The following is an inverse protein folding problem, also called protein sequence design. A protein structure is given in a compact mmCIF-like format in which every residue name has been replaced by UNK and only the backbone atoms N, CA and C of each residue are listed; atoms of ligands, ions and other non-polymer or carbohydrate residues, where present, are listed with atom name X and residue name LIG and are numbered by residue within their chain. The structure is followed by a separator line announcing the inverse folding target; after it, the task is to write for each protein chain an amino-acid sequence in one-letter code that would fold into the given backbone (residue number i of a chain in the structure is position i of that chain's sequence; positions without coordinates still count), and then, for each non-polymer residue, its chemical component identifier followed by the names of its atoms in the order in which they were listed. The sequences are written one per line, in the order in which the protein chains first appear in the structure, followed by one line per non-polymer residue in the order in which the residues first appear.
data_IF_737605054238
#
_entry.id   IF_737605054238
#
_cell.length_a   1.000
_cell.length_b   1.000
_cell.length_c   1.000
_cell.angle_alpha   90.00
_cell.angle_beta   90.00
_cell.angle_gamma   90.00
#
_symmetry.space_group_name_H-M   'P 1'
#
loop_
_entity.id
_entity.type
_entity.pdbx_description
1 polymer ?
#
# COMPACT_ATOMS: atom_id res chain seq x y z
N UNK A 1 11.73 25.07 10.91
CA UNK A 1 12.27 23.72 11.20
C UNK A 1 11.88 22.50 10.97
N UNK A 2 10.40 22.20 10.75
CA UNK A 2 9.49 20.81 10.63
C UNK A 2 9.92 20.16 9.07
N UNK A 3 9.74 21.20 7.97
CA UNK A 3 10.04 21.57 6.72
C UNK A 3 11.73 20.80 6.46
N UNK A 4 12.75 20.90 7.19
CA UNK A 4 13.95 19.94 6.91
C UNK A 4 13.42 18.61 7.45
N UNK A 5 12.65 18.32 8.35
CA UNK A 5 12.87 16.72 9.25
C UNK A 5 11.59 15.94 7.87
N UNK A 6 10.89 16.83 7.34
CA UNK A 6 9.98 16.08 6.11
C UNK A 6 10.87 15.48 4.93
N UNK A 7 12.13 16.39 4.59
CA UNK A 7 12.75 16.32 3.61
C UNK A 7 13.98 15.52 3.82
N UNK A 8 14.61 14.92 4.69
CA UNK A 8 15.28 14.08 5.07
C UNK A 8 15.00 12.59 5.87
N UNK A 9 13.39 12.39 5.64
CA UNK A 9 12.90 11.45 6.12
C UNK A 9 12.70 10.10 5.47
N UNK A 10 12.44 8.85 5.84
CA UNK A 10 12.36 8.11 4.80
C UNK A 10 10.99 8.23 4.59
N UNK A 11 10.36 7.92 3.33
CA UNK A 11 9.26 7.97 2.84
C UNK A 11 8.34 7.02 2.88
N UNK A 12 9.08 6.24 3.00
CA UNK A 12 8.58 4.91 3.34
C UNK A 12 7.12 4.16 4.26
N UNK A 13 7.16 5.09 4.91
CA UNK A 13 5.90 4.85 5.70
C UNK A 13 4.67 5.17 5.14
N UNK A 14 4.94 6.49 4.90
CA UNK A 14 3.79 6.86 3.75
C UNK A 14 3.27 6.10 2.38
N UNK A 15 4.49 6.01 1.83
CA UNK A 15 4.09 4.81 0.45
C UNK A 15 2.93 3.69 0.56
N UNK A 16 4.10 2.43 1.59
CA UNK A 16 3.04 1.83 2.38
C UNK A 16 1.27 1.52 2.87
N UNK A 17 1.66 3.14 4.01
CA UNK A 17 0.25 3.33 4.25
C UNK A 17 -0.72 3.72 2.50
N UNK A 18 -0.20 4.37 1.85
CA UNK A 18 -0.88 4.42 0.41
C UNK A 18 -1.42 3.39 -0.05
N UNK A 19 -0.58 2.15 -0.14
CA UNK A 19 -1.07 1.14 -1.17
C UNK A 19 -2.12 0.83 0.26
N UNK A 20 -1.92 0.51 1.47
CA UNK A 20 -2.69 -0.53 2.23
C UNK A 20 -4.61 1.06 2.18
N UNK A 21 -4.17 2.11 2.25
CA UNK A 21 -4.94 2.83 2.27
C UNK A 21 -6.75 2.18 1.35
N UNK A 22 -5.80 1.53 -0.21
CA UNK A 22 -6.82 1.26 -1.11
C UNK A 22 -7.49 -0.15 -0.41
N UNK A 23 -7.04 -0.79 -0.30
CA UNK A 23 -8.18 -2.16 0.36
C UNK A 23 -8.61 -2.04 1.51
N UNK A 24 -8.33 -0.64 2.62
CA UNK A 24 -8.85 0.02 3.84
C UNK A 24 -10.50 0.92 3.28
N UNK A 25 -9.77 1.37 2.10
CA UNK A 25 -11.03 2.49 1.40
C UNK A 25 -12.19 1.19 0.78
N UNK A 26 -12.10 0.35 0.07
CA UNK A 26 -13.14 -0.33 -0.19
C UNK A 26 -13.69 -1.08 0.98
N UNK A 27 -13.07 -1.61 1.76
CA UNK A 27 -13.28 -2.13 2.59
C UNK A 27 -14.43 -1.51 3.61
N UNK A 28 -13.80 -0.03 3.81
CA UNK A 28 -14.75 0.67 4.59
C UNK A 28 -15.99 0.95 3.76
N UNK A 29 -15.93 1.23 2.39
CA UNK A 29 -17.12 1.81 1.39
C UNK A 29 -18.19 0.49 1.21
N UNK A 30 -17.58 -1.11 1.54
CA UNK A 30 -18.42 -1.92 1.52
C UNK A 30 -19.46 -1.76 3.05
N UNK A 31 -18.05 -1.59 4.23
CA UNK A 31 -19.02 -1.08 5.33
C UNK A 31 -19.70 -0.34 5.67
N UNK A 32 -19.53 0.67 5.06
CA UNK A 32 -20.58 1.97 5.32
C UNK A 32 -21.57 1.83 4.02
N UNK A 33 -21.60 0.99 3.45
CA UNK A 33 -22.93 1.35 2.42
C UNK A 33 -23.28 0.50 3.21
N UNK A 34 -22.99 -0.37 4.08
CA UNK A 34 -23.83 -1.59 4.85
C UNK A 34 -24.45 -0.59 5.85
N UNK A 35 -23.38 0.18 6.49
CA UNK A 35 -24.35 0.66 7.81
C UNK A 35 -25.14 1.76 7.33
N UNK A 36 -24.86 2.41 6.92
CA UNK A 36 -25.88 3.39 6.23
C UNK A 36 -27.32 3.64 5.48
N UNK A 37 -27.08 2.38 4.32
CA UNK A 37 -28.08 2.06 3.05
C UNK A 37 -29.33 1.31 4.36
N UNK A 38 -30.48 2.39 4.30
CA UNK A 38 -31.38 1.86 4.66
C UNK A 38 -32.72 1.71 4.06
N UNK A 39 -32.81 0.41 3.53
CA UNK A 39 -34.34 -0.31 2.89
C UNK A 39 -35.40 0.40 2.94
N UNK A 40 -35.39 1.79 2.56
CA UNK A 40 -36.92 2.64 2.35
C UNK A 40 -38.19 1.90 1.84
N UNK A 41 -38.90 1.04 2.06
CA UNK A 41 -40.09 0.22 1.71
C UNK A 41 -41.22 0.76 1.77
N UNK A 42 -41.84 1.52 0.69
CA UNK A 42 -43.12 2.09 1.11
C UNK A 42 -44.17 1.47 0.36
N UNK A 43 -44.88 0.74 1.05
CA UNK A 43 -46.41 0.52 0.81
C UNK A 43 -46.96 1.32 -0.27
N UNK A 44 -47.16 1.25 -1.57
CA UNK A 44 -48.37 1.89 -1.77
C UNK A 44 -49.38 1.06 -2.71
N UNK A 45 -50.43 1.48 -2.12
CA UNK A 45 -51.89 0.52 -3.09
C UNK A 45 -52.08 1.32 -4.35
N UNK A 46 -51.69 0.35 -5.76
CA UNK A 46 -51.93 1.00 -6.84
C UNK A 46 -52.61 0.24 -7.27
N UNK A 47 -54.11 0.34 -8.17
CA UNK A 47 -55.02 -0.26 -8.53
C UNK A 47 -55.83 -1.33 -7.53
N UNK A 48 -55.70 -1.29 -6.21
CA UNK A 48 -56.12 -2.32 -5.67
C UNK A 48 -55.33 -3.23 -5.06
N UNK A 49 -54.35 -3.59 -5.72
CA UNK A 49 -52.83 -4.61 -5.27
C UNK A 49 -51.98 -3.45 -4.18
N UNK A 50 -51.44 -3.84 -3.40
CA UNK A 50 -50.34 -3.61 -2.44
C UNK A 50 -49.35 -3.86 -3.20
N UNK A 51 -48.57 -2.51 -3.93
CA UNK A 51 -47.26 -2.38 -4.62
C UNK A 51 -46.44 -2.04 -3.43
N UNK A 52 -44.70 -2.76 -3.54
CA UNK A 52 -43.90 -2.49 -2.58
C UNK A 52 -43.20 -1.35 -3.84
N UNK A 53 -42.63 -0.02 -3.17
CA UNK A 53 -42.37 1.27 -3.70
C UNK A 53 -40.88 1.57 -2.82
N UNK A 54 -39.57 1.23 -3.72
CA UNK A 54 -38.88 1.35 -3.35
C UNK A 54 -37.81 2.61 -3.33
N UNK A 55 -37.59 3.37 -2.15
CA UNK A 55 -37.06 4.47 -2.42
C UNK A 55 -35.83 4.79 -3.12
N UNK A 56 -35.25 4.84 -3.55
CA UNK A 56 -33.86 4.95 -4.36
C UNK A 56 -33.38 6.10 -2.88
N UNK A 57 -31.84 5.51 -2.25
CA UNK A 57 -30.99 6.00 -1.52
C UNK A 57 -30.97 8.19 -2.11
N UNK A 58 -30.83 8.56 -1.23
CA UNK A 58 -30.71 10.56 -0.98
C UNK A 58 -29.21 10.46 -1.29
N UNK A 59 -28.93 11.34 -1.95
CA UNK A 59 -27.86 12.04 -2.51
C UNK A 59 -27.13 12.42 -1.19
N UNK A 60 -27.44 12.99 -0.05
CA UNK A 60 -26.94 13.21 1.34
C UNK A 60 -26.74 11.79 1.89
N UNK A 61 -27.58 10.34 1.61
CA UNK A 61 -27.07 9.17 2.54
C UNK A 61 -25.68 8.53 1.37
N UNK A 62 -25.50 8.63 0.32
CA UNK A 62 -24.63 8.36 -0.84
C UNK A 62 -23.21 9.07 -0.20
N UNK A 63 -23.37 10.92 -0.01
CA UNK A 63 -22.35 11.30 0.28
C UNK A 63 -21.97 10.80 1.77
N UNK A 64 -22.85 10.91 2.70
CA UNK A 64 -22.08 9.79 4.09
C UNK A 64 -21.46 8.80 3.80
N UNK A 65 -21.87 7.58 3.02
CA UNK A 65 -21.34 6.81 2.86
C UNK A 65 -19.40 6.91 2.18
N UNK A 66 -19.91 7.46 1.47
CA UNK A 66 -17.96 8.33 0.82
C UNK A 66 -17.43 8.62 2.12
N UNK A 67 -17.81 9.69 2.83
CA UNK A 67 -17.43 10.05 4.14
C UNK A 67 -16.73 9.47 5.23
N UNK A 68 -17.63 7.96 5.35
CA UNK A 68 -17.31 7.76 6.26
C UNK A 68 -16.30 6.32 5.92
N UNK A 69 -16.62 5.76 4.73
CA UNK A 69 -14.80 5.09 4.14
C UNK A 69 -13.72 5.69 4.15
N UNK A 70 -13.96 7.00 3.62
CA UNK A 70 -12.55 7.96 4.17
C UNK A 70 -12.12 7.33 5.69
N UNK A 71 -12.81 7.19 6.46
CA UNK A 71 -12.51 7.48 7.57
C UNK A 71 -10.93 6.26 8.65
N UNK A 72 -11.28 5.09 7.84
CA UNK A 72 -10.01 4.47 8.25
C UNK A 72 -8.66 4.61 7.20
N UNK A 73 -9.10 5.07 5.71
CA UNK A 73 -7.80 5.81 5.19
C UNK A 73 -7.07 7.14 6.03
N UNK A 74 -8.02 8.17 6.43
CA UNK A 74 -7.40 9.44 7.14
C UNK A 74 -6.50 9.04 8.64
N UNK A 75 -7.51 8.26 9.09
CA UNK A 75 -6.35 7.61 10.41
C UNK A 75 -5.01 6.84 9.79
N UNK A 76 -5.08 6.11 9.39
CA UNK A 76 -3.94 5.18 8.46
C UNK A 76 -3.05 6.66 7.86
N UNK A 77 -3.36 7.24 7.33
CA UNK A 77 -2.64 8.66 6.63
C UNK A 77 -1.81 9.41 7.71
N UNK A 78 -2.85 9.65 8.23
CA UNK A 78 -2.75 10.67 9.87
C UNK A 78 -1.17 9.97 10.71
N UNK A 79 -1.38 8.61 10.85
CA UNK A 79 -0.30 7.81 11.60
C UNK A 79 1.14 7.47 10.70
N UNK A 80 0.75 7.29 9.40
CA UNK A 80 1.79 7.42 8.68
C UNK A 80 2.93 8.95 8.65
N UNK A 81 1.89 9.89 8.59
CA UNK A 81 2.75 10.93 8.62
C UNK A 81 3.22 11.29 9.93
N UNK A 82 2.70 10.89 10.98
CA UNK A 82 3.12 10.91 12.22
C UNK A 82 4.97 10.05 12.89
N UNK A 83 3.89 8.74 11.82
CA UNK A 83 5.22 7.77 12.12
C UNK A 83 6.49 8.44 10.97
N UNK A 84 6.56 9.10 10.26
CA UNK A 84 7.53 9.77 9.41
C UNK A 84 8.47 10.91 10.55
N UNK A 85 7.93 10.98 11.10
CA UNK A 85 8.83 11.97 12.75
C UNK A 85 9.66 11.02 13.20
N UNK A 86 9.47 9.17 13.53
CA UNK A 86 10.36 8.07 13.86
C UNK A 86 10.73 7.80 12.49
N UNK A 87 12.36 8.30 12.84
CA UNK A 87 13.42 7.65 11.73
C UNK A 87 13.87 6.27 11.73
N UNK A 88 13.42 5.44 12.42
CA UNK A 88 13.78 3.88 12.96
C UNK A 88 12.92 2.99 12.95
N UNK A 89 11.46 3.69 13.68
CA UNK A 89 10.42 3.10 13.63
C UNK A 89 9.22 2.87 12.91
N UNK A 90 8.86 4.19 11.81
CA UNK A 90 8.18 4.60 11.46
C UNK A 90 7.10 3.25 10.75
N UNK A 91 7.79 2.48 10.07
CA UNK A 91 6.99 1.57 9.19
C UNK A 91 6.09 0.62 10.09
N UNK A 92 6.94 -0.10 11.25
CA UNK A 92 6.18 -0.95 11.83
C UNK A 92 4.78 -0.21 12.63
N UNK A 93 5.11 1.24 13.01
CA UNK A 93 4.05 2.02 13.50
C UNK A 93 2.98 1.72 12.39
N UNK A 94 2.93 1.80 11.34
CA UNK A 94 2.34 2.06 10.06
C UNK A 94 1.47 0.42 9.95
N UNK A 95 2.60 -0.54 9.72
CA UNK A 95 2.24 -1.49 9.56
C UNK A 95 1.55 -2.20 11.00
N UNK A 96 1.98 -1.87 12.64
CA UNK A 96 0.49 -2.78 13.42
C UNK A 96 -0.27 -1.63 13.76
N UNK A 97 -0.46 -0.13 12.93
CA UNK A 97 -1.92 0.60 12.92
C UNK A 97 -2.75 -0.20 11.68
N UNK A 98 -2.23 -0.65 11.05
CA UNK A 98 -2.91 -1.37 9.91
C UNK A 98 -3.39 -2.71 9.62
N UNK A 99 -2.57 -3.41 10.60
CA UNK A 99 -3.47 -4.48 11.25
C UNK A 99 -3.99 -4.87 12.03
N UNK A 100 -4.06 -3.63 12.79
CA UNK A 100 -4.85 -3.19 14.00
C UNK A 100 -6.03 -3.04 13.20
N UNK A 101 -6.57 -2.41 12.21
CA UNK A 101 -7.49 -1.85 11.55
C UNK A 101 -8.12 -2.70 10.73
N UNK A 102 -7.41 -3.61 9.90
CA UNK A 102 -7.83 -4.87 9.03
C UNK A 102 -8.44 -5.75 10.72
N UNK A 103 -8.31 -5.74 11.40
CA UNK A 103 -8.82 -6.69 12.69
C UNK A 103 -10.36 -6.29 13.14
N UNK A 104 -10.33 -4.72 13.41
CA UNK A 104 -11.64 -3.94 13.77
C UNK A 104 -12.07 -4.14 13.17
N UNK A 105 -12.62 -3.74 11.96
CA UNK A 105 -13.20 -3.89 10.94
C UNK A 105 -14.31 -4.41 10.46
N UNK A 106 -13.80 -5.72 10.50
CA UNK A 106 -14.35 -7.22 10.82
C UNK A 106 -15.49 -7.48 11.66
N UNK A 107 -14.91 -6.80 13.17
CA UNK A 107 -15.84 -6.75 14.43
C UNK A 107 -16.80 -6.00 14.38
N UNK A 108 -16.89 -4.82 14.05
CA UNK A 108 -18.16 -3.89 13.68
C UNK A 108 -19.21 -4.24 12.84
N UNK A 109 -18.66 -5.14 11.97
CA UNK A 109 -19.45 -6.07 10.38
C UNK A 109 -20.54 -6.66 11.29
N UNK A 110 -19.65 -7.78 12.14
CA UNK A 110 -20.27 -9.29 12.25
C UNK A 110 -21.32 -8.27 13.52
N UNK A 111 -21.60 -7.17 13.99
CA UNK A 111 -22.21 -6.96 15.29
C UNK A 111 -23.25 -5.89 14.21
N UNK A 112 -22.93 -5.54 13.17
CA UNK A 112 -23.84 -4.91 12.38
C UNK A 112 -25.04 -5.93 10.97
N UNK A 113 -24.23 -7.01 11.16
CA UNK A 113 -24.49 -8.03 9.99
C UNK A 113 -25.89 -8.46 10.69
N UNK A 114 -25.53 -9.10 12.24
CA UNK A 114 -26.51 -9.43 13.38
C UNK A 114 -28.01 -8.69 13.59
N UNK A 115 -27.55 -7.50 13.57
CA UNK A 115 -28.65 -6.39 13.87
C UNK A 115 -29.76 -6.20 12.35
N UNK A 116 -28.90 -6.11 11.57
CA UNK A 116 -29.32 -5.91 10.18
C UNK A 116 -30.35 -7.63 9.71
N UNK A 117 -29.82 -8.75 9.93
CA UNK A 117 -30.25 -9.97 9.81
C UNK A 117 -31.58 -9.88 10.81
N UNK A 118 -31.77 -9.91 12.00
CA UNK A 118 -32.43 -9.30 12.84
C UNK A 118 -33.42 -8.58 12.27
N UNK A 119 -33.62 -7.75 10.95
CA UNK A 119 -34.46 -6.47 10.74
C UNK A 119 -34.82 -6.61 9.96
N UNK A 120 -34.31 -8.05 9.24
CA UNK A 120 -34.23 -8.12 7.63
C UNK A 120 -34.32 -9.50 7.57
N UNK A 121 -34.79 -10.67 8.01
CA UNK A 121 -34.51 -11.76 7.98
C UNK A 121 -34.56 -12.29 7.20
N UNK A 122 -34.78 -12.23 5.70
CA UNK A 122 -34.91 -12.99 4.36
C UNK A 122 -34.11 -12.38 3.45
N UNK A 123 -32.63 -11.59 4.23
CA UNK A 123 -31.82 -11.05 2.81
C UNK A 123 -32.38 -10.26 1.80
N UNK A 124 -32.84 -8.96 1.97
CA UNK A 124 -34.37 -8.54 0.96
C UNK A 124 -32.75 -7.64 0.55
N UNK A 125 -32.08 -8.34 -0.55
CA UNK A 125 -31.24 -7.63 -1.56
C UNK A 125 -32.63 -6.97 -2.57
N UNK A 126 -33.24 -5.90 -2.02
CA UNK A 126 -34.63 -4.96 -2.66
C UNK A 126 -34.38 -5.34 -4.16
N UNK A 127 -33.40 -5.78 -4.76
CA UNK A 127 -33.89 -6.14 -5.88
C UNK A 127 -34.85 -6.92 -6.61
N UNK A 128 -36.53 -6.84 -7.07
CA UNK A 128 -37.45 -7.65 -7.30
C UNK A 128 -36.57 -8.91 -8.06
N UNK A 129 -37.42 -10.09 -7.67
CA UNK A 129 -37.09 -11.21 -7.96
C UNK A 129 -37.43 -11.57 -9.53
N UNK A 130 -38.13 -10.43 -10.18
CA UNK A 130 -38.64 -10.41 -11.24
C UNK A 130 -37.48 -9.85 -12.58
N UNK A 131 -36.81 -9.39 -12.09
CA UNK A 131 -36.11 -8.39 -13.02
C UNK A 131 -35.13 -9.45 -13.55
N UNK A 132 -35.15 -9.61 -15.24
CA UNK A 132 -34.13 -10.11 -15.67
C UNK A 132 -32.33 -9.79 -15.36
N UNK A 133 -32.16 -8.54 -14.86
CA UNK A 133 -30.88 -7.75 -14.95
C UNK A 133 -30.34 -7.98 -13.57
N UNK A 134 -31.10 -9.15 -12.35
CA UNK A 134 -31.07 -9.64 -11.24
C UNK A 134 -30.07 -10.64 -11.29
N UNK A 135 -29.11 -10.80 -11.10
CA UNK A 135 -27.86 -11.67 -10.69
C UNK A 135 -27.49 -12.26 -9.19
N UNK A 136 -28.11 -11.68 -8.50
CA UNK A 136 -27.71 -11.73 -7.39
C UNK A 136 -28.67 -12.72 -6.66
N UNK A 137 -28.83 -13.78 -5.73
CA UNK A 137 -29.80 -14.28 -4.88
C UNK A 137 -29.99 -13.42 -3.77
N UNK A 138 -31.09 -13.79 -3.09
CA UNK A 138 -31.58 -12.77 -1.77
C UNK A 138 -30.65 -12.81 -0.48
N UNK A 139 -29.81 -12.28 -0.11
CA UNK A 139 -28.80 -12.06 1.18
C UNK A 139 -27.60 -12.25 0.73
N UNK A 140 -27.16 -12.66 -0.87
CA UNK A 140 -26.47 -12.94 -1.47
C UNK A 140 -25.07 -11.71 -1.34
N UNK A 141 -25.66 -11.00 -1.59
CA UNK A 141 -25.14 -9.32 -1.96
C UNK A 141 -24.48 -9.00 -0.34
N UNK A 142 -24.81 -8.89 0.93
CA UNK A 142 -24.68 -9.18 2.18
C UNK A 142 -23.56 -9.79 2.40
N UNK A 143 -23.56 -11.40 1.90
CA UNK A 143 -23.04 -12.01 2.43
C UNK A 143 -21.88 -12.11 1.13
N UNK A 144 -21.83 -11.81 0.39
CA UNK A 144 -20.46 -11.41 -0.79
C UNK A 144 -19.62 -10.29 0.12
N UNK A 145 -20.68 -8.48 0.00
CA UNK A 145 -19.82 -8.11 0.57
C UNK A 145 -19.08 -8.23 2.15
N UNK A 146 -19.61 -9.15 3.13
CA UNK A 146 -18.85 -9.26 4.24
C UNK A 146 -17.38 -10.31 3.82
N UNK A 147 -17.84 -10.96 3.05
CA UNK A 147 -16.37 -12.03 2.38
C UNK A 147 -15.68 -11.22 1.82
N UNK A 148 -15.87 -10.52 0.97
CA UNK A 148 -15.19 -8.93 0.38
C UNK A 148 -14.02 -8.30 1.27
N UNK A 149 -14.90 -8.19 2.69
CA UNK A 149 -14.26 -7.44 3.32
C UNK A 149 -13.14 -7.78 4.34
N UNK A 150 -13.21 -9.34 4.53
CA UNK A 150 -12.64 -10.72 5.52
C UNK A 150 -11.29 -10.23 4.35
N UNK A 151 -11.81 -10.72 3.44
CA UNK A 151 -10.62 -11.14 2.40
C UNK A 151 -9.83 -9.86 2.07
N UNK A 152 -10.01 -8.91 2.26
CA UNK A 152 -9.42 -7.69 1.77
C UNK A 152 -8.68 -7.61 3.45
N UNK A 153 -9.68 -8.05 4.71
CA UNK A 153 -8.90 -7.75 5.92
C UNK A 153 -7.70 -8.53 6.06
N UNK A 154 -7.71 -9.88 5.64
CA UNK A 154 -6.32 -10.85 5.43
C UNK A 154 -5.43 -10.38 4.52
N UNK A 155 -5.76 -10.15 3.39
CA UNK A 155 -4.79 -9.57 2.71
C UNK A 155 -3.81 -8.67 3.39
N UNK A 156 -4.68 -7.34 3.39
CA UNK A 156 -3.98 -6.27 4.47
C UNK A 156 -3.23 -6.30 5.45
N UNK A 157 -3.60 -7.18 6.23
CA UNK A 157 -2.60 -8.04 7.21
C UNK A 157 -1.54 -8.60 6.39
N UNK A 158 -1.32 -9.67 5.56
CA UNK A 158 -0.27 -10.10 4.61
C UNK A 158 0.59 -9.21 4.19
N UNK A 159 0.31 -8.18 3.66
CA UNK A 159 1.25 -7.06 2.96
C UNK A 159 1.82 -6.42 3.68
N UNK A 160 1.14 -6.17 5.17
CA UNK A 160 1.51 -5.53 6.42
C UNK A 160 3.01 -6.18 6.77
N UNK A 161 2.40 -7.60 6.81
CA UNK A 161 3.15 -8.29 7.27
C UNK A 161 4.64 -8.87 6.28
N UNK A 162 4.64 -8.77 5.71
CA UNK A 162 5.45 -9.09 4.62
C UNK A 162 6.47 -7.79 4.40
N UNK A 163 5.74 -6.74 4.46
CA UNK A 163 6.72 -5.24 4.26
C UNK A 163 7.51 -5.10 5.71
N UNK A 164 7.08 -5.60 6.99
CA UNK A 164 7.39 -5.74 8.19
C UNK A 164 9.68 -6.68 7.73
N UNK A 165 8.62 -7.75 7.56
CA UNK A 165 9.62 -9.32 7.18
C UNK A 165 10.78 -8.11 5.95
N UNK A 166 10.45 -7.71 4.68
CA UNK A 166 11.78 -6.90 4.47
C UNK A 166 11.92 -5.78 4.92
N UNK A 167 11.49 -5.23 5.24
CA UNK A 167 12.20 -4.10 6.39
C UNK A 167 13.36 -4.66 7.37
N UNK A 168 12.79 -6.20 8.00
CA UNK A 168 14.01 -6.48 9.27
C UNK A 168 15.03 -7.58 8.03
N UNK A 169 14.37 -7.85 7.25
CA UNK A 169 15.55 -8.30 5.99
C UNK A 169 16.80 -7.85 5.85
N UNK A 170 16.09 -6.59 4.94
CA UNK A 170 17.29 -5.73 4.78
C UNK A 170 17.93 -4.93 5.63
N UNK A 171 17.42 -4.85 6.72
CA UNK A 171 18.25 -4.18 8.30
C UNK A 171 18.87 -5.11 8.45
N UNK A 172 19.14 -6.74 8.63
CA UNK A 172 19.80 -7.87 8.79
C UNK A 172 20.79 -8.10 7.81
N UNK A 173 21.49 -7.93 6.29
CA UNK A 173 21.88 -7.82 5.15
C UNK A 173 22.24 -6.93 5.42
N UNK A 174 21.75 -5.31 5.59
CA UNK A 174 22.96 -4.09 5.90
C UNK A 174 24.03 -4.34 7.27
N UNK A 175 23.71 -5.05 7.84
CA UNK A 175 24.30 -5.26 9.11
C UNK A 175 25.46 -6.80 8.90
N UNK A 176 25.25 -7.43 8.20
CA UNK A 176 25.72 -8.68 7.62
C UNK A 176 27.20 -8.48 6.55
N UNK A 177 26.15 -7.87 5.58
CA UNK A 177 27.59 -7.16 4.63
C UNK A 177 27.93 -5.81 4.59
N UNK A 178 28.77 -5.25 5.82
CA UNK A 178 29.37 -3.76 5.68
C UNK A 178 30.03 -3.50 4.84
N UNK A 179 30.21 -4.43 3.41
CA UNK A 179 31.50 -3.68 2.70
C UNK A 179 31.36 -3.22 1.64
N UNK A 180 30.27 -2.28 1.44
CA UNK A 180 29.93 -1.17 0.77
C UNK A 180 30.12 0.00 1.04
N UNK A 181 30.55 0.51 1.52
CA UNK A 181 31.58 2.13 2.18
C UNK A 181 33.08 2.40 1.64
N UNK A 182 33.02 1.28 0.34
CA UNK A 182 34.43 1.43 -0.20
C UNK A 182 34.15 1.81 -1.41
N UNK A 183 33.61 3.02 -1.98
CA UNK A 183 33.69 4.14 -3.03
C UNK A 183 34.04 4.97 -2.22
N UNK A 184 34.93 5.66 -3.31
CA UNK A 184 35.32 7.02 -3.68
C UNK A 184 35.81 8.31 -2.44
N UNK A 185 37.25 7.66 -1.89
CA UNK A 185 38.05 8.67 -1.77
C UNK A 185 38.68 9.62 -2.69
N UNK A 186 38.44 10.68 -3.37
CA UNK A 186 39.05 11.69 -4.51
C UNK A 186 40.30 11.22 -4.48
N UNK A 187 40.89 11.49 -6.08
CA UNK A 187 42.00 11.22 -6.31
C UNK A 187 42.84 12.32 -5.56
N UNK A 188 44.01 12.34 -4.69
CA UNK A 188 44.55 13.84 -4.61
C UNK A 188 44.81 14.53 -5.81
N UNK A 189 44.27 15.96 -5.61
CA UNK A 189 45.11 16.74 -6.34
C UNK A 189 46.07 16.54 -6.76
N UNK A 190 46.76 16.52 -7.50
CA UNK A 190 48.41 16.84 -7.78
C UNK A 190 48.42 18.52 -7.81
N UNK A 191 48.62 19.07 -7.22
CA UNK A 191 49.20 20.80 -6.97
C UNK A 191 50.69 20.55 -8.07
N UNK A 192 50.35 21.08 -9.26
CA UNK A 192 51.56 21.76 -9.99
C UNK A 192 52.02 23.03 -9.54
N UNK A 193 53.19 22.79 -8.74
CA UNK A 193 54.01 23.73 -8.25
C UNK A 193 55.02 23.80 -9.71
N UNK A 194 55.50 25.14 -10.55
CA UNK A 194 56.29 25.08 -11.58
C UNK A 194 57.73 25.26 -10.88
N UNK A 195 58.34 24.78 -11.61
CA UNK A 195 60.00 24.54 -11.00
C UNK A 195 60.98 24.85 -12.49
N UNK A 196 60.91 25.73 -12.69
CA UNK A 196 61.96 26.00 -13.90
C UNK A 196 63.48 25.17 -14.50
N UNK A 197 63.21 24.28 -15.40
CA UNK A 197 64.68 24.30 -15.96
C UNK A 197 65.98 23.84 -15.82
N UNK A 198 66.92 23.45 -16.51
CA UNK A 198 67.14 22.52 -17.70
C UNK A 198 67.89 21.71 -18.13
N UNK A 199 67.23 21.02 -18.83
CA UNK A 199 67.96 20.64 -20.05
C UNK A 199 69.31 18.96 -20.13
N UNK A 200 68.73 17.76 -20.01
CA UNK A 200 69.76 16.52 -20.81
C UNK A 200 68.87 15.31 -20.30
N UNK A 201 68.84 14.77 -21.68
CA UNK A 201 68.26 13.30 -21.47
C UNK A 201 67.17 12.69 -22.15
N UNK A 202 67.26 13.03 -23.46
CA UNK A 202 66.56 12.18 -24.63
C UNK A 202 67.57 10.88 -24.74
N UNK A 203 66.76 9.92 -24.84
CA UNK A 203 67.31 8.37 -25.37
C UNK A 203 67.05 7.42 -23.93
N UNK A 204 65.93 7.27 -23.28
CA UNK A 204 65.50 5.76 -22.88
C UNK A 204 64.16 5.53 -22.74
N UNK A 205 63.23 4.45 -23.63
CA UNK A 205 62.63 4.11 -22.64
C UNK A 205 61.46 4.01 -24.16
N UNK A 206 61.34 4.15 -25.36
CA UNK A 206 60.32 3.86 -25.99
C UNK A 206 60.34 1.83 -26.22
N UNK A 207 61.20 1.73 -25.20
CA UNK A 207 61.69 -0.26 -25.24
C UNK A 207 60.57 -1.26 -24.36
N UNK A 208 59.47 -0.55 -24.01
CA UNK A 208 58.78 -1.68 -23.04
C UNK A 208 57.65 -1.90 -23.08
N UNK A 209 56.55 -1.11 -24.63
CA UNK A 209 55.63 -1.45 -24.79
C UNK A 209 55.41 -2.69 -25.74
N UNK A 210 56.67 -3.00 -26.16
CA UNK A 210 57.17 -4.26 -27.42
C UNK A 210 57.54 -5.18 -26.81
N UNK A 211 57.82 -5.98 -25.77
CA UNK A 211 58.54 -6.76 -24.65
C UNK A 211 57.75 -7.46 -23.62
N UNK A 212 56.57 -8.26 -24.00
CA UNK A 212 55.65 -9.45 -22.87
C UNK A 212 54.65 -9.42 -23.06
N UNK A 213 53.37 -9.65 -24.30
CA UNK A 213 54.29 -10.65 -24.89
C UNK A 213 53.55 -12.15 -24.33
N UNK A 214 52.01 -11.67 -23.92
CA UNK A 214 51.97 -13.17 -23.59
C UNK A 214 49.66 -12.60 -23.96
N UNK A 215 49.60 -11.97 -24.96
CA UNK A 215 48.32 -12.56 -26.03
C UNK A 215 48.12 -13.46 -26.66
N UNK A 216 47.76 -14.36 -25.75
CA UNK A 216 48.23 -16.10 -26.27
C UNK A 216 47.24 -16.60 -25.17
N UNK A 217 45.88 -16.45 -25.17
CA UNK A 217 44.77 -17.42 -24.86
C UNK A 217 44.02 -16.71 -24.40
N UNK A 218 42.68 -16.68 -25.77
CA UNK A 218 41.32 -17.02 -25.79
C UNK A 218 40.72 -17.15 -26.70
N UNK A 219 41.13 -17.58 -27.72
CA UNK A 219 40.67 -17.92 -29.33
C UNK A 219 40.47 -19.65 -29.17
N UNK A 220 39.87 -20.13 -28.73
CA UNK A 220 39.33 -21.86 -28.55
C UNK A 220 38.35 -21.33 -28.72
N UNK A 221 37.02 -21.52 -29.82
CA UNK A 221 36.77 -22.07 -30.81
C UNK A 221 35.65 -23.05 -30.52
N UNK A 222 34.34 -22.81 -31.43
CA UNK A 222 33.25 -23.33 -30.82
C UNK A 222 33.24 -24.82 -31.96
N UNK A 223 32.51 -25.61 -31.45
CA UNK A 223 31.74 -26.86 -32.07
C UNK A 223 30.55 -27.10 -31.55
#
# INVERSE_FOLDING_TARGET
MIRRLFRRGSKAPLGLAGLLSITLFFAGLMASSLAVDKPRVVQRLRHGKLVLHYEQSSNATEAKIWLLALVPVGILLAVAVLAMLWRRGGLYVVSAAAIAMSLLLPRHLDAWTARHTRRFPIGVDLISDSSSSNLASRGEWEQNARDTVISLAHWTIGIAIAAAVIVVGLALLRRVSPRQAFIAAPPPVVTGEPEASPVLGAVEGESRLVRRGLAGRLFGGGR
#
